data_IF_905936595729
#
_entry.id   IF_905936595729
#
_cell.length_a   1.000
_cell.length_b   1.000
_cell.length_c   1.000
_cell.angle_alpha   90.00
_cell.angle_beta   90.00
_cell.angle_gamma   90.00
#
_symmetry.space_group_name_H-M   'P 1'
#
loop_
_entity.id
_entity.type
_entity.pdbx_description
1 polymer ?
#
# COMPACT_ATOMS: atom_id res chain seq x y z
N UNK A 1 -24.35 -12.07 16.82
CA UNK A 1 -23.73 -10.57 17.53
C UNK A 1 -22.00 -11.22 17.72
N UNK A 2 -21.37 -11.93 18.05
CA UNK A 2 -20.16 -12.08 19.03
C UNK A 2 -19.56 -12.08 18.24
N UNK A 3 -19.22 -13.12 16.89
CA UNK A 3 -18.86 -13.03 14.96
C UNK A 3 -18.54 -11.85 14.51
N UNK A 4 -19.79 -10.61 14.28
CA UNK A 4 -19.40 -9.41 13.55
C UNK A 4 -18.58 -8.48 14.13
N UNK A 5 -18.08 -8.57 15.69
CA UNK A 5 -17.11 -7.59 16.16
C UNK A 5 -15.50 -8.18 16.18
N UNK A 6 -15.29 -9.35 16.32
CA UNK A 6 -14.11 -10.03 16.08
C UNK A 6 -13.72 -9.89 14.40
N UNK A 7 -15.00 -10.29 13.42
CA UNK A 7 -14.73 -10.26 12.15
C UNK A 7 -14.12 -8.44 11.85
N UNK A 8 -14.95 -8.03 12.34
CA UNK A 8 -14.70 -6.40 12.35
C UNK A 8 -13.40 -5.26 12.46
N UNK A 9 -12.89 -6.14 13.69
CA UNK A 9 -12.18 -5.75 14.64
C UNK A 9 -10.48 -6.64 13.90
N UNK A 10 -11.27 -7.74 13.11
CA UNK A 10 -10.27 -8.10 12.48
C UNK A 10 -9.85 -7.21 10.80
N UNK A 11 -10.77 -7.20 10.13
CA UNK A 11 -10.55 -6.29 8.94
C UNK A 11 -10.39 -5.08 9.14
N UNK A 12 -10.36 -4.31 10.23
CA UNK A 12 -9.59 -2.88 10.46
C UNK A 12 -8.26 -3.15 10.93
N UNK A 13 -7.93 -4.30 11.70
CA UNK A 13 -6.58 -4.25 11.49
C UNK A 13 -5.59 -5.03 10.99
N UNK A 14 -6.41 -5.97 9.67
CA UNK A 14 -5.52 -6.44 8.28
C UNK A 14 -5.83 -5.04 7.69
N UNK A 15 -6.78 -4.41 7.19
CA UNK A 15 -6.74 -3.00 6.93
C UNK A 15 -5.41 -2.14 7.37
N UNK A 16 -5.51 -1.70 8.55
CA UNK A 16 -4.36 -1.10 9.31
C UNK A 16 -2.94 -1.57 8.47
N UNK A 17 -2.95 -3.17 8.82
CA UNK A 17 -1.41 -3.44 8.34
C UNK A 17 -1.23 -3.35 6.51
N UNK A 18 -2.50 -3.65 5.60
CA UNK A 18 -2.18 -3.45 4.61
C UNK A 18 -1.53 -1.91 4.32
N UNK A 19 -2.93 -1.16 4.58
CA UNK A 19 -1.80 0.24 4.75
C UNK A 19 -0.63 0.27 5.21
N UNK A 20 0.08 -0.27 6.13
CA UNK A 20 1.75 0.05 6.48
C UNK A 20 2.34 -0.79 5.18
N UNK A 21 2.11 -2.09 4.56
CA UNK A 21 2.80 -2.75 3.57
C UNK A 21 2.61 -1.96 2.50
N UNK A 22 1.13 -1.49 1.85
CA UNK A 22 1.59 0.00 0.82
C UNK A 22 2.13 0.84 1.03
N UNK A 23 2.56 1.34 2.00
CA UNK A 23 3.33 1.95 2.22
C UNK A 23 4.95 2.23 2.18
N UNK A 24 5.17 0.97 2.95
CA UNK A 24 6.35 0.48 2.57
C UNK A 24 7.19 0.09 0.84
N UNK A 25 5.93 -0.56 0.31
CA UNK A 25 6.33 -1.05 -0.87
C UNK A 25 6.18 0.26 -1.61
N UNK A 26 5.72 1.43 -1.41
CA UNK A 26 6.21 2.64 -2.11
C UNK A 26 7.47 3.31 -1.95
N UNK A 27 7.27 3.59 -0.45
CA UNK A 27 8.94 3.74 -0.51
C UNK A 27 9.92 3.02 -0.55
N UNK A 28 10.01 1.83 -0.82
CA UNK A 28 11.31 0.62 -1.36
C UNK A 28 10.85 1.16 -3.30
N UNK A 29 9.47 1.20 -3.91
CA UNK A 29 9.81 1.76 -5.24
C UNK A 29 10.37 2.71 -5.64
N UNK A 30 10.13 3.42 -4.84
CA UNK A 30 10.59 5.40 -5.36
C UNK A 30 12.05 5.14 -5.07
N UNK A 31 12.66 4.26 -4.16
CA UNK A 31 14.42 4.06 -4.53
C UNK A 31 14.66 3.45 -5.85
N UNK A 32 13.92 2.65 -6.48
CA UNK A 32 14.66 2.09 -7.78
C UNK A 32 14.21 3.35 -9.34
N UNK A 33 15.10 3.13 -10.13
CA UNK A 33 14.93 4.19 -11.37
C UNK A 33 13.59 3.59 -12.30
N UNK A 34 13.45 4.74 -13.38
CA UNK A 34 12.57 5.04 -14.22
C UNK A 34 12.46 3.67 -14.74
N UNK A 35 13.25 3.32 -15.30
CA UNK A 35 14.09 2.02 -15.68
C UNK A 35 13.14 0.57 -15.61
N UNK A 36 13.76 0.58 -14.20
CA UNK A 36 13.06 -0.37 -13.06
C UNK A 36 11.77 -0.50 -12.56
N UNK A 37 11.21 0.89 -12.58
CA UNK A 37 9.76 1.18 -11.97
C UNK A 37 8.88 0.92 -13.44
N UNK A 38 9.47 1.25 -14.50
CA UNK A 38 8.64 0.77 -15.92
C UNK A 38 8.65 -0.48 -16.48
N UNK A 39 9.85 -1.37 -15.75
CA UNK A 39 9.55 -2.78 -15.84
C UNK A 39 8.44 -3.42 -15.13
N UNK A 40 8.52 -2.93 -13.79
CA UNK A 40 7.48 -3.52 -12.40
C UNK A 40 6.05 -2.84 -13.20
N UNK A 41 5.68 -2.12 -14.38
CA UNK A 41 4.24 -1.06 -15.02
C UNK A 41 4.04 -0.16 -14.00
N UNK A 42 4.91 0.44 -13.83
CA UNK A 42 4.35 1.83 -12.97
C UNK A 42 5.08 2.80 -12.91
N UNK A 43 4.78 4.24 -12.94
CA UNK A 43 5.54 5.37 -13.34
C UNK A 43 5.65 6.16 -11.39
N UNK A 44 6.63 6.55 -11.64
CA UNK A 44 7.01 7.64 -10.29
C UNK A 44 6.38 8.72 -9.74
N UNK A 45 5.71 8.98 -11.10
CA UNK A 45 4.26 10.12 -10.82
C UNK A 45 2.27 8.96 -10.65
N UNK A 46 2.60 7.67 -10.68
CA UNK A 46 1.75 7.29 -10.06
C UNK A 46 2.05 6.58 -8.48
N UNK A 47 3.11 6.50 -8.11
CA UNK A 47 3.86 6.23 -7.04
C UNK A 47 3.28 7.32 -6.23
N UNK A 48 3.75 8.77 -6.20
CA UNK A 48 3.72 10.01 -5.82
C UNK A 48 2.06 9.91 -5.51
N UNK A 49 1.42 9.88 -6.62
CA UNK A 49 -0.33 10.33 -6.44
C UNK A 49 -0.73 9.15 -5.49
N UNK A 50 -0.64 7.91 -5.84
CA UNK A 50 -0.71 6.56 -4.77
C UNK A 50 -0.49 7.21 -3.23
N UNK A 51 0.55 7.67 -3.22
CA UNK A 51 1.43 8.27 -1.59
C UNK A 51 0.76 9.25 -1.41
N UNK A 52 0.05 10.19 -1.64
CA UNK A 52 -1.03 11.34 -1.58
C UNK A 52 -2.50 10.82 -1.64
N UNK A 53 -2.86 9.83 -1.52
CA UNK A 53 -4.46 8.72 -1.56
C UNK A 53 -4.34 8.15 -0.30
N UNK A 54 -2.82 7.62 0.16
CA UNK A 54 -2.73 6.79 1.68
C UNK A 54 -2.66 7.92 3.22
#
# INVERSE_FOLDING_TARGET
>A
MAISYFRNAFNRAAAARKHQADIFINDTLMKFDDRTLKNFGTSREELLRDRSKL
#
